data_IF_562735761674
#
_entry.id   IF_562735761674
#
_cell.length_a   1.000
_cell.length_b   1.000
_cell.length_c   1.000
_cell.angle_alpha   90.00
_cell.angle_beta   90.00
_cell.angle_gamma   90.00
#
_symmetry.space_group_name_H-M   'P 1'
#
loop_
_entity.id
_entity.type
_entity.pdbx_description
1 polymer ?
#
# COMPACT_ATOMS: atom_id res chain seq x y z
N UNK A 1 -10.22 10.01 -15.43
CA UNK A 1 -9.23 8.69 -15.61
C UNK A 1 -10.18 7.83 -17.03
N UNK A 2 -11.15 7.80 -17.08
CA UNK A 2 -12.53 6.92 -18.01
C UNK A 2 -12.11 7.93 -19.51
N UNK A 3 -12.13 8.79 -19.46
CA UNK A 3 -12.19 10.22 -20.27
C UNK A 3 -10.49 9.97 -20.92
N UNK A 4 -9.80 10.23 -20.47
CA UNK A 4 -8.47 9.98 -21.03
C UNK A 4 -8.29 9.04 -21.82
N UNK A 5 -8.67 7.66 -21.09
CA UNK A 5 -8.50 6.41 -21.78
C UNK A 5 -9.25 5.89 -22.97
N UNK A 6 -10.50 6.77 -23.67
CA UNK A 6 -11.11 7.07 -24.81
C UNK A 6 -11.11 7.99 -25.51
N UNK A 7 -10.22 9.21 -25.23
CA UNK A 7 -10.34 10.45 -25.34
C UNK A 7 -9.42 10.21 -27.41
N UNK A 8 -10.14 10.74 -28.41
CA UNK A 8 -9.63 10.45 -29.65
C UNK A 8 -8.30 12.02 -29.82
N UNK A 9 -8.14 12.35 -28.71
CA UNK A 9 -6.59 13.27 -29.07
C UNK A 9 -5.90 12.87 -28.04
N UNK A 10 -6.18 11.99 -27.95
CA UNK A 10 -5.24 11.19 -26.30
C UNK A 10 -4.84 9.48 -26.60
N UNK A 11 -3.51 9.35 -26.68
CA UNK A 11 -3.04 8.15 -26.88
C UNK A 11 -2.54 7.81 -25.39
N UNK A 12 -2.87 6.92 -24.67
CA UNK A 12 -2.89 7.02 -23.56
C UNK A 12 -1.29 5.22 -23.55
N UNK A 13 -0.21 5.43 -22.94
CA UNK A 13 1.01 4.75 -23.46
C UNK A 13 0.90 3.75 -22.04
N UNK A 14 0.39 3.86 -21.32
CA UNK A 14 0.11 2.83 -20.01
C UNK A 14 1.15 1.66 -19.87
N UNK A 15 2.18 1.83 -18.48
CA UNK A 15 2.95 0.77 -18.45
C UNK A 15 4.29 0.86 -19.57
N UNK A 16 4.54 2.23 -19.85
CA UNK A 16 5.51 2.89 -20.38
C UNK A 16 6.18 3.27 -19.66
N UNK A 17 7.96 3.77 -20.19
CA UNK A 17 8.50 4.85 -19.95
C UNK A 17 9.32 5.28 -20.51
N UNK A 18 9.43 6.88 -20.38
CA UNK A 18 10.76 7.75 -21.06
C UNK A 18 11.90 7.46 -20.78
N UNK A 19 12.49 6.90 -22.39
CA UNK A 19 14.00 6.57 -22.01
C UNK A 19 14.70 7.84 -22.29
N UNK A 20 14.47 8.55 -23.66
CA UNK A 20 15.60 9.60 -23.85
C UNK A 20 14.49 10.69 -24.35
N UNK A 21 14.88 12.02 -24.52
CA UNK A 21 14.04 13.23 -24.86
C UNK A 21 15.47 14.00 -25.30
N UNK A 22 15.06 14.01 -26.86
CA UNK A 22 16.22 14.80 -27.82
C UNK A 22 15.53 15.91 -28.58
N UNK A 23 16.16 16.94 -28.84
CA UNK A 23 15.42 18.15 -29.73
C UNK A 23 15.09 19.35 -28.55
N UNK A 24 14.34 20.06 -28.91
CA UNK A 24 14.40 21.65 -28.51
C UNK A 24 12.83 21.90 -28.57
N UNK A 25 12.49 22.91 -27.71
CA UNK A 25 10.98 23.51 -27.96
C UNK A 25 10.43 23.26 -29.08
N UNK A 26 9.48 22.84 -29.02
CA UNK A 26 8.22 22.62 -30.42
C UNK A 26 9.09 21.19 -31.48
N UNK A 27 9.94 20.91 -31.05
CA UNK A 27 10.06 19.58 -31.80
C UNK A 27 11.32 18.84 -31.76
N UNK A 28 11.04 17.80 -30.04
CA UNK A 28 11.58 17.03 -29.64
C UNK A 28 11.38 16.06 -30.54
N UNK A 29 12.33 14.66 -30.06
CA UNK A 29 11.93 13.49 -30.50
C UNK A 29 12.07 12.43 -29.24
N UNK A 30 10.67 11.77 -28.34
CA UNK A 30 10.83 11.03 -27.34
C UNK A 30 11.05 9.69 -27.40
N UNK A 31 11.89 9.06 -27.04
CA UNK A 31 12.19 7.66 -26.92
C UNK A 31 11.27 7.00 -25.97
N UNK A 32 10.42 6.17 -25.95
CA UNK A 32 9.72 5.73 -25.09
C UNK A 32 9.68 4.07 -25.40
N UNK A 33 10.06 3.97 -24.34
CA UNK A 33 10.30 2.03 -24.13
C UNK A 33 8.61 1.92 -23.48
N UNK A 34 7.81 0.45 -24.09
CA UNK A 34 6.75 0.24 -23.84
C UNK A 34 7.20 -1.23 -23.25
N UNK A 35 6.71 -1.21 -21.65
CA UNK A 35 6.67 -2.58 -21.20
C UNK A 35 6.25 -4.07 -21.63
N UNK A 36 6.48 -5.17 -21.14
CA UNK A 36 5.65 -6.32 -21.68
C UNK A 36 4.75 -6.47 -20.63
N UNK A 37 3.42 -6.77 -20.93
CA UNK A 37 2.41 -7.46 -19.85
C UNK A 37 2.42 -8.60 -20.14
N UNK A 38 2.74 -9.51 -21.08
CA UNK A 38 2.25 -10.66 -21.35
C UNK A 38 0.69 -11.52 -21.83
N UNK A 39 0.45 -10.02 -21.60
CA UNK A 39 -1.21 -10.04 -21.83
C UNK A 39 -1.36 -8.88 -23.34
N UNK A 40 -2.22 -9.46 -24.24
CA UNK A 40 -2.17 -8.78 -25.23
C UNK A 40 -3.64 -7.49 -24.99
N UNK A 41 -3.16 -6.29 -25.15
CA UNK A 41 -4.26 -5.38 -24.45
C UNK A 41 -5.10 -5.28 -25.10
N UNK A 42 -5.39 -5.54 -26.48
CA UNK A 42 -6.43 -5.42 -27.49
C UNK A 42 -7.55 -5.89 -27.65
N UNK A 43 -6.56 -7.80 -27.12
CA UNK A 43 -7.56 -9.16 -26.72
C UNK A 43 -8.11 -8.89 -24.97
N UNK A 44 -7.63 -8.18 -24.32
CA UNK A 44 -7.58 -8.53 -23.27
C UNK A 44 -9.49 -8.15 -23.18
N UNK A 45 -10.11 -8.82 -22.49
CA UNK A 45 -11.40 -7.95 -21.77
C UNK A 45 -11.62 -7.24 -20.43
N UNK A 46 -10.12 -7.81 -19.55
CA UNK A 46 -10.55 -7.59 -18.12
C UNK A 46 -11.27 -8.23 -17.23
N UNK A 47 -11.63 -9.57 -17.47
CA UNK A 47 -12.53 -10.70 -17.00
C UNK A 47 -12.35 -10.93 -15.54
N UNK A 48 -10.84 -11.07 -15.77
CA UNK A 48 -10.49 -11.95 -14.00
C UNK A 48 -10.49 -13.11 -13.99
N UNK A 49 -10.62 -14.23 -14.86
CA UNK A 49 -11.06 -15.13 -14.71
C UNK A 49 -9.10 -15.84 -15.02
N UNK A 50 -8.63 -15.08 -15.59
CA UNK A 50 -7.21 -15.89 -15.37
C UNK A 50 -6.77 -16.05 -13.89
N UNK A 51 -6.63 -14.34 -13.07
CA UNK A 51 -6.18 -14.19 -11.59
C UNK A 51 -6.55 -15.35 -10.54
N UNK A 52 -7.77 -15.75 -10.58
CA UNK A 52 -8.46 -17.32 -9.90
C UNK A 52 -7.81 -17.98 -10.19
N UNK A 53 -7.34 -18.57 -11.02
CA UNK A 53 -6.73 -19.92 -11.14
C UNK A 53 -5.07 -19.83 -11.05
N UNK A 54 -4.58 -18.30 -10.74
CA UNK A 54 -3.18 -18.57 -10.52
C UNK A 54 -3.02 -18.99 -8.69
N UNK A 55 -1.70 -20.01 -9.05
CA UNK A 55 -1.76 -20.98 -8.32
C UNK A 55 -0.43 -19.45 -7.00
N UNK A 56 0.07 -18.46 -7.74
CA UNK A 56 0.81 -18.32 -7.04
C UNK A 56 0.74 -16.40 -6.25
N UNK A 57 0.67 -16.67 -4.98
CA UNK A 57 0.49 -15.34 -4.30
C UNK A 57 1.60 -14.07 -4.20
N UNK A 58 1.29 -12.88 -4.30
CA UNK A 58 2.80 -12.66 -4.65
C UNK A 58 1.79 -11.05 -3.65
N UNK A 59 2.87 -10.67 -2.79
CA UNK A 59 2.69 -8.98 -1.90
C UNK A 59 1.91 -8.13 -2.60
N UNK A 60 0.43 -7.60 -1.79
CA UNK A 60 0.10 -6.68 -3.34
C UNK A 60 0.53 -5.32 -2.32
N UNK A 61 1.24 -4.39 -3.62
CA UNK A 61 1.58 -3.58 -3.49
C UNK A 61 1.12 -2.54 -3.35
N UNK A 62 -0.46 -2.38 -3.87
CA UNK A 62 -1.40 -1.35 -4.35
C UNK A 62 -2.14 -1.48 -2.93
N UNK A 63 -2.12 -2.20 -2.10
CA UNK A 63 -2.79 -2.46 -0.63
C UNK A 63 -1.93 -1.97 0.43
N UNK A 64 -0.42 -1.79 0.09
CA UNK A 64 0.61 -1.40 1.01
C UNK A 64 1.43 -2.60 1.75
N UNK A 65 0.78 -3.50 1.41
CA UNK A 65 1.53 -5.34 1.80
C UNK A 65 0.47 -6.00 2.66
N UNK A 66 -0.59 -5.36 2.75
CA UNK A 66 -1.28 -5.71 3.62
C UNK A 66 -2.73 -7.02 3.12
N UNK A 67 -2.53 -7.03 1.67
CA UNK A 67 -2.98 -8.24 1.06
C UNK A 67 -2.16 -8.53 0.02
N UNK A 68 -2.96 -10.11 -0.20
CA UNK A 68 -2.17 -10.49 -1.54
C UNK A 68 -2.72 -10.80 -2.88
N UNK A 69 -1.75 -10.67 -3.91
CA UNK A 69 -2.24 -10.60 -5.17
C UNK A 69 -1.61 -11.84 -5.90
N UNK A 70 -2.31 -12.33 -7.57
CA UNK A 70 -1.49 -12.95 -7.75
C UNK A 70 -0.65 -12.37 -8.87
N UNK A 71 0.50 -13.32 -9.51
CA UNK A 71 1.57 -13.36 -10.03
C UNK A 71 0.83 -12.32 -11.48
N UNK A 72 -0.37 -13.43 -12.36
CA UNK A 72 -1.47 -12.24 -12.94
C UNK A 72 -2.23 -11.72 -11.90
N UNK A 73 -2.17 -9.51 -12.66
CA UNK A 73 -3.30 -9.14 -11.53
C UNK A 73 -3.57 -7.51 -12.56
N UNK A 74 -4.51 -7.19 -12.15
CA UNK A 74 -4.79 -5.79 -12.57
C UNK A 74 -4.60 -5.00 -11.41
N UNK A 75 -3.43 -3.97 -11.59
CA UNK A 75 -3.15 -3.08 -10.50
C UNK A 75 -3.86 -2.58 -9.14
N UNK A 76 -5.54 -2.36 -9.78
CA UNK A 76 -6.92 -2.14 -8.95
C UNK A 76 -8.34 -1.99 -9.98
N UNK A 77 -9.07 -2.28 -9.39
CA UNK A 77 -10.26 -2.89 -10.19
C UNK A 77 -10.78 -1.97 -11.68
N UNK A 78 -10.66 -0.50 -11.18
CA UNK A 78 -10.80 0.44 -11.78
C UNK A 78 -10.09 0.94 -12.96
N UNK A 79 -8.82 0.47 -12.67
CA UNK A 79 -7.63 0.68 -13.48
C UNK A 79 -7.78 0.57 -15.20
N UNK A 80 -7.35 1.74 -15.59
CA UNK A 80 -7.61 2.06 -17.38
C UNK A 80 -6.01 2.12 -17.78
N UNK A 81 -6.22 1.16 -19.10
CA UNK A 81 -6.64 0.76 -19.60
C UNK A 81 -6.80 -0.44 -18.58
N UNK A 82 -8.28 -1.27 -18.51
CA UNK A 82 -9.13 -2.45 -18.19
C UNK A 82 -8.19 -4.07 -18.56
N UNK A 83 -6.87 -3.80 -18.44
CA UNK A 83 -6.00 -5.19 -18.72
C UNK A 83 -5.29 -5.81 -17.26
N UNK A 84 -4.88 -6.84 -17.63
CA UNK A 84 -4.09 -7.88 -17.11
C UNK A 84 -2.85 -7.41 -17.46
N UNK A 85 -1.73 -7.87 -16.27
CA UNK A 85 -0.40 -8.00 -16.27
C UNK A 85 0.39 -9.02 -15.51
N UNK A 86 0.85 -9.62 -15.88
CA UNK A 86 1.43 -10.67 -15.44
C UNK A 86 3.21 -9.97 -14.71
N UNK A 87 3.55 -10.23 -13.42
CA UNK A 87 4.77 -9.92 -13.16
C UNK A 87 5.75 -11.07 -13.55
N UNK A 88 6.69 -11.13 -13.93
CA UNK A 88 8.02 -11.78 -14.31
C UNK A 88 8.59 -12.45 -13.42
N UNK A 89 8.94 -11.46 -12.09
CA UNK A 89 9.55 -12.73 -11.41
C UNK A 89 9.03 -13.26 -10.29
N UNK A 90 7.54 -13.63 -10.45
CA UNK A 90 6.55 -14.04 -9.73
C UNK A 90 6.40 -15.44 -10.42
N UNK A 91 6.35 -15.01 -11.68
CA UNK A 91 5.61 -16.42 -12.50
C UNK A 91 5.84 -17.22 -12.56
N UNK A 92 5.45 -18.66 -12.62
CA UNK A 92 6.21 -19.99 -12.69
C UNK A 92 6.17 -20.14 -14.21
N UNK A 93 5.88 -19.55 -15.18
CA UNK A 93 5.61 -20.23 -16.15
C UNK A 93 7.35 -19.01 -16.86
N UNK A 94 7.57 -17.82 -16.63
CA UNK A 94 8.67 -16.89 -16.66
C UNK A 94 9.49 -17.19 -16.21
N UNK A 95 9.83 -18.01 -14.82
CA UNK A 95 10.68 -18.45 -13.84
C UNK A 95 11.27 -19.87 -14.54
N UNK A 96 10.72 -20.41 -15.64
CA UNK A 96 11.35 -21.66 -15.82
C UNK A 96 10.44 -23.04 -15.35
N UNK A 97 9.19 -22.90 -14.23
CA UNK A 97 8.46 -23.94 -13.96
C UNK A 97 7.51 -23.96 -14.51
N UNK A 98 6.65 -25.43 -14.67
CA UNK A 98 5.67 -25.86 -15.52
C UNK A 98 4.40 -25.57 -14.75
N UNK A 99 3.86 -24.57 -15.62
CA UNK A 99 2.54 -23.98 -15.49
C UNK A 99 1.79 -23.52 -16.52
N UNK A 100 0.65 -22.46 -16.73
CA UNK A 100 0.12 -21.99 -17.99
C UNK A 100 -1.52 -22.33 -17.96
N UNK A 101 -1.56 -22.80 -16.54
CA UNK A 101 -3.40 -22.74 -16.48
C UNK A 101 -4.16 -20.64 -16.46
N UNK A 102 -3.53 -20.22 -16.21
CA UNK A 102 -4.04 -18.55 -17.41
C UNK A 102 -4.17 -18.24 -18.61
N UNK A 103 -3.74 -18.85 -19.16
CA UNK A 103 -3.65 -18.93 -20.56
C UNK A 103 -4.84 -20.01 -21.49
N UNK A 104 -4.94 -21.17 -20.70
CA UNK A 104 -5.53 -21.94 -21.00
C UNK A 104 -6.83 -21.75 -20.71
N UNK A 105 -7.08 -21.20 -19.02
CA UNK A 105 -8.54 -20.86 -18.49
C UNK A 105 -8.93 -19.01 -19.68
N UNK A 106 -8.23 -18.20 -20.74
CA UNK A 106 -8.31 -17.45 -21.32
C UNK A 106 -9.20 -17.11 -22.67
N UNK A 107 -10.37 -17.41 -22.17
CA UNK A 107 -11.08 -17.11 -23.98
C UNK A 107 -10.69 -16.45 -24.70
N UNK A 108 -10.44 -15.20 -24.07
CA UNK A 108 -10.10 -14.46 -25.23
C UNK A 108 -8.53 -14.56 -26.19
N UNK A 109 -7.67 -15.44 -25.64
CA UNK A 109 -6.46 -16.17 -26.13
C UNK A 109 -5.34 -14.66 -25.90
N UNK A 110 -5.31 -13.66 -24.82
CA UNK A 110 -4.83 -12.79 -24.45
C UNK A 110 -3.39 -12.50 -24.13
N UNK A 111 -3.23 -13.97 -24.06
CA UNK A 111 -2.22 -14.14 -22.94
C UNK A 111 -1.07 -14.72 -23.38
N UNK A 112 0.18 -14.36 -23.71
CA UNK A 112 1.29 -14.55 -24.57
C UNK A 112 2.30 -13.97 -24.10
N UNK A 113 3.53 -15.23 -23.79
CA UNK A 113 4.28 -15.53 -22.44
C UNK A 113 5.44 -14.97 -23.40
N UNK A 114 5.36 -15.27 -24.33
CA UNK A 114 6.65 -14.69 -25.51
C UNK A 114 6.61 -13.12 -26.04
N UNK A 115 5.41 -12.32 -25.62
CA UNK A 115 5.76 -10.91 -25.77
C UNK A 115 6.86 -10.36 -25.61
N UNK A 116 7.46 -9.59 -26.88
CA UNK A 116 9.04 -9.13 -26.30
C UNK A 116 8.52 -7.17 -26.04
N UNK A 117 9.18 -6.41 -25.89
CA UNK A 117 9.18 -5.06 -24.90
C UNK A 117 9.55 -4.44 -26.45
N UNK A 118 8.55 -3.26 -27.16
CA UNK A 118 8.99 -2.44 -27.78
C UNK A 118 9.27 -0.96 -27.53
N UNK A 119 9.67 -0.14 -28.59
CA UNK A 119 10.48 1.03 -28.35
C UNK A 119 9.53 1.76 -29.55
N UNK A 120 8.84 3.09 -29.01
CA UNK A 120 8.33 4.12 -29.98
C UNK A 120 9.11 5.04 -30.02
N UNK A 121 9.13 5.72 -30.98
CA UNK A 121 9.45 7.18 -31.38
C UNK A 121 8.16 8.30 -31.62
N UNK A 122 8.53 9.24 -30.90
CA UNK A 122 7.23 10.16 -30.89
C UNK A 122 8.25 11.25 -31.07
N UNK A 123 7.04 11.98 -32.42
CA UNK A 123 7.52 13.81 -32.65
C UNK A 123 6.29 14.32 -31.29
N UNK A 124 7.26 15.42 -30.87
CA UNK A 124 6.33 16.09 -29.90
C UNK A 124 7.00 17.55 -29.69
N UNK A 125 6.22 18.31 -29.34
CA UNK A 125 6.01 19.89 -29.48
C UNK A 125 6.14 20.37 -28.07
N UNK A 126 5.87 19.52 -26.60
CA UNK A 126 6.04 20.13 -25.59
C UNK A 126 6.11 18.94 -24.89
N UNK A 127 6.70 18.80 -23.28
CA UNK A 127 6.68 18.08 -22.24
C UNK A 127 6.24 18.38 -20.94
N UNK A 128 5.41 17.48 -20.20
CA UNK A 128 4.71 18.07 -19.27
C UNK A 128 5.03 17.22 -18.42
N UNK A 129 5.85 17.05 -17.39
CA UNK A 129 6.26 16.51 -15.97
C UNK A 129 5.23 16.16 -14.71
N UNK A 130 4.62 15.34 -14.93
CA UNK A 130 3.17 14.84 -13.82
C UNK A 130 3.59 13.26 -12.89
N UNK A 131 4.70 13.31 -12.58
CA UNK A 131 5.60 12.20 -12.17
C UNK A 131 4.94 11.86 -10.58
N UNK A 132 4.64 12.59 -10.06
CA UNK A 132 3.84 12.70 -8.26
C UNK A 132 4.26 13.02 -7.23
N UNK A 133 4.65 11.76 -6.74
CA UNK A 133 5.34 11.76 -5.49
C UNK A 133 6.01 10.36 -5.06
N UNK A 134 6.78 10.24 -3.94
CA UNK A 134 6.69 8.79 -3.05
C UNK A 134 6.53 9.50 -1.64
N UNK A 135 5.87 8.56 -1.08
CA UNK A 135 5.95 8.86 0.74
C UNK A 135 6.97 8.91 1.38
N UNK A 136 7.42 9.26 2.34
CA UNK A 136 8.67 8.65 3.86
C UNK A 136 8.19 7.63 4.20
N UNK A 137 9.44 6.69 4.04
CA UNK A 137 9.84 5.58 4.97
C UNK A 137 10.05 5.75 6.39
N UNK A 138 8.99 5.77 7.23
CA UNK A 138 9.04 6.03 8.60
C UNK A 138 9.97 5.15 9.74
N UNK A 139 10.44 4.18 8.71
CA UNK A 139 11.41 3.39 9.40
C UNK A 139 12.21 3.86 9.62
N UNK A 140 12.77 5.12 9.15
CA UNK A 140 13.88 6.03 9.42
C UNK A 140 13.66 6.73 10.58
N UNK A 141 12.85 6.70 11.46
CA UNK A 141 12.47 7.37 12.45
C UNK A 141 12.51 5.82 13.30
N UNK A 142 13.94 5.76 14.39
CA UNK A 142 13.21 4.55 15.23
C UNK A 142 12.36 5.21 16.38
N UNK A 143 12.35 6.25 17.07
CA UNK A 143 11.62 6.28 18.24
C UNK A 143 10.05 6.26 17.95
N UNK A 144 9.98 6.12 16.41
CA UNK A 144 8.13 5.84 16.14
C UNK A 144 7.49 4.26 15.97
N UNK A 145 8.99 3.25 16.00
CA UNK A 145 8.67 2.00 16.28
C UNK A 145 7.85 1.18 14.76
N UNK A 146 7.53 2.17 13.49
CA UNK A 146 7.20 1.49 12.58
C UNK A 146 7.92 0.34 11.94
N UNK A 147 6.74 -0.51 11.54
CA UNK A 147 7.28 -2.10 11.29
C UNK A 147 7.65 -3.18 12.81
N UNK A 148 7.75 -2.55 13.82
CA UNK A 148 8.36 -3.48 15.03
C UNK A 148 7.05 -3.38 16.23
N UNK A 149 6.00 -2.48 15.95
CA UNK A 149 4.53 -2.30 16.57
C UNK A 149 3.54 -2.74 15.45
N UNK A 150 3.10 -3.87 15.01
CA UNK A 150 1.93 -4.04 14.28
C UNK A 150 0.63 -3.43 13.82
N UNK A 151 0.44 -2.41 15.23
CA UNK A 151 -0.63 -1.21 15.40
C UNK A 151 0.08 -0.11 14.58
N UNK A 152 1.17 0.42 14.29
CA UNK A 152 1.22 1.22 13.57
C UNK A 152 1.80 1.76 12.67
N UNK A 153 0.88 2.40 12.02
CA UNK A 153 0.89 2.06 10.48
C UNK A 153 1.18 3.43 9.85
N UNK A 154 1.23 4.23 8.12
CA UNK A 154 1.38 4.91 7.71
C UNK A 154 -0.27 5.53 7.60
N UNK A 155 -0.35 6.63 7.06
CA UNK A 155 -1.79 7.30 6.49
C UNK A 155 -2.20 6.59 5.57
N UNK A 156 -0.77 6.26 4.67
CA UNK A 156 -1.24 5.51 3.18
C UNK A 156 -1.57 3.72 3.23
N UNK A 157 -1.45 3.11 4.63
CA UNK A 157 -1.93 2.09 5.06
C UNK A 157 -3.23 2.11 4.91
N UNK A 158 -3.30 2.81 6.15
CA UNK A 158 -4.68 3.53 6.73
C UNK A 158 -6.16 3.93 5.20
N UNK A 159 -5.34 4.47 4.57
CA UNK A 159 -6.60 4.92 3.40
C UNK A 159 -6.39 3.49 2.79
N UNK A 160 -5.69 2.64 2.71
CA UNK A 160 -6.03 0.81 2.29
C UNK A 160 -7.22 0.35 3.33
N UNK A 161 -6.91 0.27 4.53
CA UNK A 161 -7.69 0.19 5.65
C UNK A 161 -9.37 0.69 5.06
N UNK A 162 -9.81 1.85 5.23
CA UNK A 162 -10.90 2.66 5.05
C UNK A 162 -11.57 2.29 3.80
N UNK A 163 -10.76 2.07 2.94
CA UNK A 163 -10.74 1.43 1.18
C UNK A 163 -12.03 0.83 0.86
N UNK A 164 -13.17 0.72 0.54
CA UNK A 164 -13.67 -0.64 0.48
C UNK A 164 -13.82 -1.79 -0.34
N UNK A 165 -12.88 -1.23 -1.23
CA UNK A 165 -11.86 -2.10 -2.07
C UNK A 165 -10.83 -2.51 -1.46
N UNK A 166 -10.38 -2.30 -0.29
CA UNK A 166 -9.47 -2.68 0.49
C UNK A 166 -9.26 -3.62 1.44
N UNK A 167 -7.79 -4.19 1.71
CA UNK A 167 -7.59 -5.35 2.61
C UNK A 167 -8.29 -5.37 3.86
N UNK A 168 -9.52 -4.31 4.39
CA UNK A 168 -10.25 -4.62 5.43
C UNK A 168 -11.46 -4.01 4.92
N UNK A 169 -11.94 -4.08 3.44
CA UNK A 169 -13.36 -3.60 3.49
C UNK A 169 -13.95 -2.31 3.99
N UNK A 170 -13.07 -0.90 4.67
CA UNK A 170 -13.45 -0.24 5.01
C UNK A 170 -13.38 -0.50 6.60
N UNK A 171 -13.06 -1.59 7.03
CA UNK A 171 -13.06 -1.77 8.54
C UNK A 171 -11.79 -1.15 9.31
N UNK A 172 -12.19 -0.62 10.33
CA UNK A 172 -10.93 -0.44 11.28
C UNK A 172 -10.05 -1.39 11.94
N UNK A 173 -9.94 -2.79 11.38
CA UNK A 173 -9.39 -3.82 12.13
C UNK A 173 -7.77 -3.54 12.09
N UNK A 174 -7.29 -3.84 13.57
CA UNK A 174 -6.01 -4.18 14.01
C UNK A 174 -5.33 -4.92 13.45
N UNK A 175 -4.13 -4.14 12.92
CA UNK A 175 -2.63 -5.45 12.48
C UNK A 175 -2.81 -6.72 13.41
N UNK A 176 -2.18 -6.48 14.38
CA UNK A 176 -2.14 -7.87 15.28
C UNK A 176 -3.20 -8.23 15.72
N UNK A 177 -4.70 -8.46 15.33
CA UNK A 177 -5.51 -9.28 15.69
C UNK A 177 -5.55 -9.67 14.11
N UNK A 178 -5.65 -9.19 12.79
CA UNK A 178 -5.22 -10.02 11.74
C UNK A 178 -4.64 -10.87 11.78
N UNK A 179 -3.34 -10.78 12.62
CA UNK A 179 -1.77 -11.71 12.44
C UNK A 179 -2.85 -12.76 13.11
N UNK A 180 -3.21 -12.38 14.24
CA UNK A 180 -3.33 -13.62 15.31
C UNK A 180 -4.83 -14.55 14.48
N UNK A 181 -5.89 -14.09 13.22
CA UNK A 181 -6.59 -14.71 12.73
C UNK A 181 -5.69 -15.53 11.40
N UNK A 182 -4.66 -15.19 11.40
CA UNK A 182 -4.09 -15.78 10.00
C UNK A 182 -3.04 -17.11 10.81
N UNK A 183 -2.74 -16.90 11.35
CA UNK A 183 -1.74 -17.64 12.58
C UNK A 183 -3.07 -18.93 12.96
N UNK A 184 -4.19 -18.94 13.61
CA UNK A 184 -5.30 -18.99 13.90
C UNK A 184 -5.90 -20.47 12.38
N UNK A 185 -6.09 -19.82 11.19
CA UNK A 185 -6.08 -20.38 9.99
C UNK A 185 -4.43 -21.57 9.53
N UNK A 186 -3.91 -21.07 9.98
CA UNK A 186 -2.58 -22.03 9.91
C UNK A 186 -2.80 -23.03 10.56
N UNK A 187 -2.62 -23.05 11.61
CA UNK A 187 -3.16 -24.41 12.93
C UNK A 187 -3.92 -25.07 13.00
N UNK A 188 -5.17 -24.60 12.52
CA UNK A 188 -6.16 -24.92 11.99
C UNK A 188 -6.41 -26.20 11.25
N UNK A 189 -5.64 -25.72 10.04
CA UNK A 189 -5.26 -26.75 9.08
C UNK A 189 -4.21 -27.63 9.06
N UNK A 190 -3.31 -27.48 10.55
CA UNK A 190 -2.07 -28.62 11.17
C UNK A 190 -2.94 -29.52 11.81
N UNK A 191 -3.66 -29.13 12.39
CA UNK A 191 -4.56 -29.39 13.36
C UNK A 191 -5.40 -30.69 12.40
N UNK A 192 -6.09 -30.36 11.96
CA UNK A 192 -7.22 -30.70 10.79
C UNK A 192 -6.50 -31.93 10.14
N UNK A 193 -5.31 -31.52 9.77
CA UNK A 193 -4.63 -32.92 9.34
C UNK A 193 -3.79 -33.73 10.31
N UNK A 194 -3.56 -33.40 11.21
CA UNK A 194 -2.80 -34.00 12.36
C UNK A 194 -4.32 -35.22 12.74
N UNK A 195 -5.00 -34.10 13.24
CA UNK A 195 -6.43 -35.49 13.34
C UNK A 195 -7.29 -36.57 12.17
N UNK A 196 -6.78 -36.12 10.90
CA UNK A 196 -6.83 -37.38 9.81
C UNK A 196 -5.79 -38.29 9.88
N UNK A 197 -5.05 -38.05 10.47
CA UNK A 197 -3.49 -39.02 10.64
C UNK A 197 -3.92 -40.04 12.27
N UNK A 198 -4.42 -39.15 13.42
CA UNK A 198 -4.39 -39.51 14.30
C UNK A 198 -5.89 -41.18 14.41
N UNK A 199 -7.08 -40.19 13.39
CA UNK A 199 -8.13 -41.20 13.27
C UNK A 199 -7.83 -42.91 12.51
N UNK A 200 -6.65 -42.50 11.67
CA UNK A 200 -6.12 -43.72 11.49
C UNK A 200 -5.77 -45.08 12.11
N UNK A 201 -4.68 -44.17 13.34
CA UNK A 201 -4.85 -45.19 14.30
C UNK A 201 -5.63 -45.58 15.36
N UNK A 202 -6.52 -44.63 15.69
CA UNK A 202 -7.77 -44.68 16.61
C UNK A 202 -8.56 -45.88 16.03
N UNK A 203 -8.80 -45.89 14.36
CA UNK A 203 -9.57 -46.75 14.16
C UNK A 203 -9.04 -48.43 13.51
N UNK A 204 -7.58 -48.39 13.68
CA UNK A 204 -6.67 -49.69 14.03
C UNK A 204 -6.70 -50.19 14.86
N UNK A 205 -6.94 -49.21 16.57
CA UNK A 205 -6.45 -50.08 17.66
C UNK A 205 -7.69 -49.83 18.58
N UNK A 206 -8.86 -49.22 18.00
CA UNK A 206 -9.77 -48.96 18.51
C UNK A 206 -10.11 -48.33 19.98
N UNK A 207 -8.92 -47.41 20.21
CA UNK A 207 -9.07 -46.44 21.62
C UNK A 207 -8.43 -44.93 20.86
N UNK A 208 -9.23 -44.08 21.69
CA UNK A 208 -8.41 -42.78 21.32
C UNK A 208 -8.20 -42.50 22.04
N UNK A 209 -6.82 -41.29 20.88
CA UNK A 209 -5.26 -41.00 21.00
C UNK A 209 -5.61 -40.56 22.41
N UNK A 210 -6.07 -39.26 22.86
CA UNK A 210 -6.36 -39.04 24.03
C UNK A 210 -6.18 -40.05 25.28
N UNK A 211 -7.05 -40.86 25.28
CA UNK A 211 -7.02 -42.33 26.26
C UNK A 211 -5.44 -42.99 26.34
N UNK A 212 -5.50 -42.95 24.87
CA UNK A 212 -3.78 -43.78 24.68
C UNK A 212 -2.43 -42.91 25.62
N UNK A 213 -2.81 -41.76 25.08
CA UNK A 213 -1.64 -41.41 25.43
C UNK A 213 -1.42 -40.82 27.25
N UNK A 214 -2.99 -40.70 27.51
CA UNK A 214 -3.09 -40.73 29.34
C UNK A 214 -2.80 -42.09 29.97
N UNK A 215 -2.83 -42.88 29.24
CA UNK A 215 -2.29 -43.99 29.81
C UNK A 215 -1.35 -44.48 29.50
N UNK A 216 -0.42 -44.07 28.51
CA UNK A 216 0.77 -44.10 28.02
C UNK A 216 1.68 -43.01 29.17
N UNK A 217 1.23 -41.64 29.83
CA UNK A 217 1.88 -41.11 30.49
C UNK A 217 1.75 -41.62 32.26
N UNK A 218 0.84 -42.33 32.40
CA UNK A 218 0.46 -43.12 33.85
C UNK A 218 1.05 -44.80 33.99
N UNK A 219 1.74 -44.86 33.37
CA UNK A 219 2.52 -46.47 33.10
C UNK A 219 1.67 -47.55 32.72
N UNK A 220 0.40 -47.45 32.32
CA UNK A 220 -0.93 -48.49 32.30
C UNK A 220 -1.53 -49.17 31.25
N UNK A 221 -0.22 -49.44 30.36
CA UNK A 221 -0.98 -49.58 29.09
C UNK A 221 -0.87 -51.49 29.27
N UNK A 222 -1.56 -51.83 28.73
CA UNK A 222 -1.41 -54.34 28.51
C UNK A 222 -1.56 -53.72 27.15
N UNK A 223 -0.41 -53.49 26.46
CA UNK A 223 -0.55 -53.44 25.00
C UNK A 223 -0.37 -54.85 24.43
N UNK A 224 -1.03 -54.70 23.15
CA UNK A 224 -1.16 -55.96 22.46
C UNK A 224 0.29 -56.07 21.51
N UNK A 225 0.81 -57.13 20.70
CA UNK A 225 1.99 -57.38 20.05
C UNK A 225 2.26 -56.29 19.10
N UNK A 226 0.83 -56.01 18.38
CA UNK A 226 0.60 -55.28 17.75
C UNK A 226 0.78 -53.36 17.25
N UNK A 227 0.25 -53.15 19.17
CA UNK A 227 0.16 -51.70 19.23
C UNK A 227 1.43 -51.49 20.45
N UNK A 228 2.57 -52.40 20.71
CA UNK A 228 4.09 -52.57 21.23
C UNK A 228 4.78 -51.43 19.87
N UNK A 229 4.04 -52.15 18.52
CA UNK A 229 5.20 -51.62 17.86
C UNK A 229 5.26 -50.29 16.98
N UNK A 230 4.07 -50.23 16.83
CA UNK A 230 3.12 -48.07 16.63
C UNK A 230 3.13 -47.41 17.82
N UNK A 231 3.56 -48.02 19.21
CA UNK A 231 3.31 -47.36 20.58
C UNK A 231 4.11 -45.66 20.08
N UNK A 232 5.23 -45.72 20.07
CA UNK A 232 6.12 -45.02 19.88
C UNK A 232 5.91 -43.69 18.94
N UNK A 233 5.45 -44.32 17.69
CA UNK A 233 5.34 -43.32 16.80
C UNK A 233 3.70 -42.95 17.01
N UNK A 234 2.66 -43.33 17.77
CA UNK A 234 1.15 -42.68 17.86
C UNK A 234 1.51 -42.29 18.83
N UNK A 235 2.61 -41.87 20.45
CA UNK A 235 2.80 -41.00 21.09
C UNK A 235 3.36 -40.04 20.28
N UNK A 236 4.33 -39.71 19.67
CA UNK A 236 5.63 -38.81 19.16
C UNK A 236 3.97 -37.91 17.95
N UNK A 237 3.30 -38.99 17.26
CA UNK A 237 2.18 -37.69 16.59
C UNK A 237 1.24 -37.08 17.05
N UNK A 238 0.69 -37.60 18.16
CA UNK A 238 -0.31 -37.10 18.93
C UNK A 238 0.63 -36.09 20.21
N UNK A 239 1.98 -36.10 20.37
CA UNK A 239 2.53 -34.73 20.85
C UNK A 239 2.73 -33.76 20.19
N UNK A 240 2.99 -34.31 18.82
CA UNK A 240 2.83 -33.33 17.74
C UNK A 240 1.89 -32.16 17.37
N UNK A 241 0.45 -33.49 17.63
CA UNK A 241 -0.96 -32.66 17.57
C UNK A 241 -1.19 -31.48 18.87
N UNK A 242 -0.69 -31.90 19.96
CA UNK A 242 -0.70 -31.17 21.19
C UNK A 242 -0.06 -30.19 20.66
N UNK A 243 1.34 -29.93 20.41
CA UNK A 243 2.31 -28.61 19.73
C UNK A 243 1.45 -27.43 19.14
N UNK A 244 0.18 -28.18 18.75
CA UNK A 244 -0.64 -27.13 17.59
C UNK A 244 -1.80 -26.95 18.16
N UNK A 245 -2.44 -27.87 18.87
CA UNK A 245 -4.23 -27.80 19.33
C UNK A 245 -3.67 -26.66 20.64
N UNK A 246 -2.67 -26.37 21.48
CA UNK A 246 -2.53 -25.86 22.69
C UNK A 246 -2.55 -24.66 22.53
N UNK A 247 -1.29 -23.91 21.31
CA UNK A 247 -1.78 -23.16 20.92
C UNK A 247 -2.67 -22.13 19.99
N UNK A 248 -3.46 -22.84 19.21
CA UNK A 248 -4.75 -22.89 18.61
C UNK A 248 -5.98 -22.80 19.69
N UNK A 249 -6.22 -23.53 20.12
CA UNK A 249 -7.20 -22.81 21.65
C UNK A 249 -6.73 -21.70 22.53
N UNK A 250 -5.52 -21.27 22.26
CA UNK A 250 -5.52 -19.93 23.40
C UNK A 250 -5.39 -19.01 22.46
N UNK A 251 -4.69 -19.03 21.18
CA UNK A 251 -5.37 -17.87 20.25
C UNK A 251 -6.88 -17.87 20.14
N UNK A 252 -7.26 -18.94 19.63
CA UNK A 252 -9.39 -18.62 20.28
C UNK A 252 -9.82 -18.15 21.17
N UNK A 253 -9.26 -18.11 22.29
CA UNK A 253 -9.49 -17.79 23.36
C UNK A 253 -9.21 -16.21 23.05
N UNK A 254 -8.33 -15.54 23.04
CA UNK A 254 -8.08 -14.55 22.18
C UNK A 254 -8.55 -13.35 21.65
N UNK A 255 -8.96 -14.62 20.45
CA UNK A 255 -9.78 -13.91 19.18
C UNK A 255 -10.95 -13.48 19.81
N UNK A 256 -11.56 -14.31 20.02
CA UNK A 256 -13.12 -13.80 21.03
C UNK A 256 -13.02 -12.34 21.36
N UNK A 257 -12.26 -11.66 21.95
CA UNK A 257 -12.37 -10.39 22.18
C UNK A 257 -11.88 -8.90 20.80
N UNK A 258 -11.57 -10.07 19.82
CA UNK A 258 -11.32 -8.88 19.03
C UNK A 258 -12.80 -7.64 18.76
N UNK A 259 -12.36 -6.61 17.93
CA UNK A 259 -13.42 -6.12 18.10
C UNK A 259 -12.36 -5.01 16.93
N UNK A 260 -12.97 -3.95 16.18
CA UNK A 260 -12.61 -2.81 15.54
C UNK A 260 -11.96 -2.26 16.60
N UNK A 261 -10.26 -1.02 16.04
CA UNK A 261 -9.92 -0.02 16.52
C UNK A 261 -10.71 1.08 17.01
N UNK A 262 -10.76 1.54 18.34
CA UNK A 262 -11.58 2.39 18.98
C UNK A 262 -10.57 3.55 19.12
N UNK A 263 -9.71 3.67 19.30
CA UNK A 263 -8.94 4.89 20.20
C UNK A 263 -7.83 4.67 18.85
N UNK A 264 -7.70 5.77 18.26
CA UNK A 264 -6.76 6.18 17.03
C UNK A 264 -5.53 7.26 17.75
N UNK A 265 -4.66 7.60 17.49
CA UNK A 265 -3.76 8.67 17.23
C UNK A 265 -3.14 8.64 15.72
N UNK A 266 -3.85 10.00 15.28
CA UNK A 266 -2.81 10.73 14.21
C UNK A 266 -1.71 11.66 14.45
N UNK A 267 -0.35 11.03 13.73
CA UNK A 267 0.90 11.60 14.19
C UNK A 267 1.15 12.81 13.18
N UNK A 268 1.43 13.73 12.69
CA UNK A 268 1.39 14.61 12.57
C UNK A 268 2.91 14.86 11.83
N UNK A 269 3.46 15.28 10.47
CA UNK A 269 4.51 15.77 10.50
C UNK A 269 5.58 14.78 10.21
N UNK A 270 5.18 13.81 9.96
CA UNK A 270 6.15 12.54 10.08
C UNK A 270 7.45 12.64 8.55
N UNK A 271 8.16 12.98 9.17
CA UNK A 271 9.79 13.13 8.33
C UNK A 271 9.72 14.59 7.29
N UNK A 272 8.44 15.39 7.69
CA UNK A 272 8.22 16.97 7.56
C UNK A 272 8.39 17.44 8.44
N UNK A 273 8.85 18.46 7.87
CA UNK A 273 9.50 19.80 8.91
C UNK A 273 10.15 19.35 10.11
N UNK A 274 11.28 18.20 9.77
CA UNK A 274 12.26 17.84 10.47
C UNK A 274 14.00 17.93 9.64
N UNK A 275 14.41 18.43 10.38
CA UNK A 275 15.76 19.13 10.04
C UNK A 275 16.84 17.89 9.60
N UNK A 276 16.16 16.62 10.50
CA UNK A 276 16.59 15.06 9.39
C UNK A 276 16.68 14.80 8.33
N UNK A 277 15.57 15.15 7.76
CA UNK A 277 14.56 14.80 6.26
C UNK A 277 14.28 16.12 6.02
N UNK A 278 13.12 16.17 5.87
CA UNK A 278 12.54 17.17 4.77
C UNK A 278 12.46 17.97 5.69
N UNK A 279 12.74 19.40 5.61
CA UNK A 279 12.55 20.93 6.43
C UNK A 279 11.33 21.39 6.01
N UNK A 280 10.96 20.98 5.25
CA UNK A 280 9.56 21.65 4.21
C UNK A 280 8.11 20.64 4.91
N UNK A 281 6.88 21.72 4.63
CA UNK A 281 6.18 21.10 4.99
C UNK A 281 4.83 20.26 4.15
N UNK A 282 4.85 18.83 3.52
CA UNK A 282 4.27 18.42 3.02
C UNK A 282 2.96 18.91 2.31
N UNK A 283 2.29 19.91 2.88
CA UNK A 283 1.03 20.52 2.26
C UNK A 283 -0.68 20.02 2.42
N UNK A 284 -0.25 18.57 2.55
CA UNK A 284 -1.56 17.66 2.50
C UNK A 284 -1.87 16.88 4.06
N UNK A 285 -0.73 16.66 4.91
CA UNK A 285 -0.74 15.74 6.24
C UNK A 285 -1.65 16.31 7.12
N UNK A 286 -1.91 17.39 7.28
CA UNK A 286 -3.52 18.11 8.19
C UNK A 286 -4.24 17.28 7.33
N UNK A 287 -4.75 17.44 6.59
CA UNK A 287 -6.01 17.72 5.98
C UNK A 287 -6.45 16.03 5.89
N UNK A 288 -5.71 15.13 5.18
CA UNK A 288 -5.70 13.57 4.96
C UNK A 288 -6.56 13.11 6.44
N UNK A 289 -5.35 13.38 7.59
CA UNK A 289 -5.66 13.03 8.63
C UNK A 289 -7.18 13.23 9.61
N UNK A 290 -7.68 14.25 9.27
CA UNK A 290 -8.46 14.42 9.77
C UNK A 290 -9.84 13.82 8.32
N UNK A 291 -9.59 13.71 7.44
CA UNK A 291 -10.45 13.05 6.57
C UNK A 291 -10.42 11.96 6.94
N UNK A 292 -9.34 11.36 7.10
CA UNK A 292 -9.35 9.48 7.82
C UNK A 292 -10.34 9.78 9.14
N UNK A 293 -9.47 10.30 10.10
CA UNK A 293 -10.23 10.60 11.32
C UNK A 293 -11.95 10.38 11.13
N UNK A 294 -12.67 11.02 10.66
CA UNK A 294 -13.87 11.64 9.89
C UNK A 294 -14.45 10.06 9.22
N UNK A 295 -13.59 10.13 8.10
CA UNK A 295 -14.15 8.02 7.95
C UNK A 295 -14.32 7.50 8.57
N UNK A 296 -13.14 7.09 9.42
CA UNK A 296 -13.22 6.18 10.87
C UNK A 296 -14.66 6.12 11.71
N UNK A 297 -14.60 7.68 11.84
CA UNK A 297 -16.03 7.69 12.63
C UNK A 297 -17.30 7.55 11.76
N UNK A 298 -16.95 7.99 10.61
CA UNK A 298 -18.46 7.97 10.15
C UNK A 298 -18.60 5.86 9.61
N UNK A 299 -17.58 5.10 9.68
CA UNK A 299 -18.01 3.92 9.61
C UNK A 299 -18.00 2.90 11.02
N UNK A 300 -17.81 3.77 12.07
CA UNK A 300 -17.78 3.38 13.82
C UNK A 300 -17.98 4.83 14.35
N UNK A 301 -19.02 4.65 14.87
CA UNK A 301 -19.56 6.31 15.64
C UNK A 301 -18.89 5.75 17.24
N UNK A 302 -18.41 4.72 17.58
CA UNK A 302 -17.69 4.88 18.99
C UNK A 302 -16.24 4.83 18.55
N UNK A 303 -15.50 5.11 17.28
CA UNK A 303 -14.16 5.84 17.57
C UNK A 303 -13.79 7.09 17.78
N UNK A 304 -12.82 7.04 18.58
CA UNK A 304 -12.57 8.03 19.68
C UNK A 304 -10.65 8.48 18.41
N UNK A 305 -10.80 9.61 17.83
CA UNK A 305 -9.57 10.00 17.27
C UNK A 305 -8.66 10.95 18.34
N UNK A 306 -7.40 11.13 17.98
CA UNK A 306 -6.50 11.94 18.31
C UNK A 306 -5.37 12.57 17.12
N UNK A 307 -5.50 13.97 17.01
CA UNK A 307 -4.58 13.92 15.84
C UNK A 307 -3.44 14.91 16.82
N UNK A 308 -2.19 14.46 16.93
CA UNK A 308 -1.06 14.69 17.24
C UNK A 308 -0.34 15.80 16.44
N UNK A 309 -0.24 17.12 16.35
CA UNK A 309 0.32 18.02 15.76
C UNK A 309 0.78 19.48 16.48
N UNK A 310 2.19 19.77 15.76
CA UNK A 310 2.26 21.23 15.98
C UNK A 310 1.91 22.45 15.78
N UNK A 311 1.09 22.17 14.67
CA UNK A 311 0.13 23.00 14.13
C UNK A 311 -0.64 22.45 13.27
N UNK A 312 -2.18 22.99 13.04
CA UNK A 312 -3.00 22.38 11.84
C UNK A 312 -3.26 22.92 11.12
N UNK A 313 -2.76 22.66 9.90
CA UNK A 313 -2.84 24.02 8.78
C UNK A 313 -4.03 23.19 7.60
N UNK A 314 -4.90 23.85 8.36
CA UNK A 314 -5.90 23.97 7.23
C UNK A 314 -6.30 25.03 6.18
N UNK A 315 -5.56 24.77 5.04
CA UNK A 315 -5.26 26.03 3.82
C UNK A 315 -6.02 25.79 2.91
N UNK A 316 -7.46 26.13 2.34
CA UNK A 316 -7.69 26.41 1.44
C UNK A 316 -9.50 26.43 1.31
N UNK A 317 -10.08 26.39 0.54
CA UNK A 317 -11.68 26.94 0.98
C UNK A 317 -12.11 26.10 1.71
N UNK A 318 -12.81 26.05 2.74
CA UNK A 318 -13.61 25.17 3.26
C UNK A 318 -12.73 24.23 4.66
N UNK A 319 -11.45 23.99 4.88
CA UNK A 319 -10.71 23.28 5.42
C UNK A 319 -10.79 23.80 7.31
N UNK A 320 -10.63 24.87 6.94
CA UNK A 320 -10.77 25.53 8.42
C UNK A 320 -12.55 24.58 9.05
N UNK A 321 -13.69 25.05 8.39
CA UNK A 321 -14.94 24.23 8.81
C UNK A 321 -14.84 23.07 8.70
N UNK A 322 -13.65 22.00 7.80
CA UNK A 322 -13.83 20.92 7.88
C UNK A 322 -12.95 20.24 9.06
N UNK A 323 -11.77 20.95 9.44
CA UNK A 323 -11.69 20.86 10.71
C UNK A 323 -12.48 20.63 12.21
N UNK A 324 -13.20 22.22 12.03
CA UNK A 324 -14.58 22.14 12.89
C UNK A 324 -15.19 21.35 13.19
N UNK A 325 -15.85 20.78 12.23
CA UNK A 325 -16.14 19.68 11.88
C UNK A 325 -16.24 18.93 12.45
N UNK A 326 -15.20 17.86 12.25
CA UNK A 326 -13.80 16.89 13.04
C UNK A 326 -14.24 16.87 14.66
N UNK A 327 -13.69 17.77 14.95
CA UNK A 327 -13.88 18.03 16.15
C UNK A 327 -15.29 17.94 16.87
N UNK A 328 -16.28 18.90 16.36
CA UNK A 328 -17.73 19.10 16.81
C UNK A 328 -18.80 17.78 16.55
N UNK A 329 -18.45 16.84 15.36
CA UNK A 329 -19.36 15.74 14.93
C UNK A 329 -18.59 14.46 14.67
N UNK A 330 -17.48 14.24 14.89
CA UNK A 330 -16.92 13.21 14.68
C UNK A 330 -15.77 12.74 15.52
N UNK A 331 -16.10 12.85 16.90
CA UNK A 331 -14.99 13.00 18.55
C UNK A 331 -13.67 12.67 18.19
N UNK A 332 -12.99 13.85 17.40
CA UNK A 332 -11.57 14.00 16.80
C UNK A 332 -11.06 15.04 18.10
N UNK A 333 -10.35 15.00 18.21
CA UNK A 333 -9.84 15.73 19.31
C UNK A 333 -7.84 16.01 18.69
N UNK A 334 -8.24 17.60 18.67
CA UNK A 334 -6.33 18.15 18.36
C UNK A 334 -5.64 18.29 19.45
N UNK A 335 -4.50 18.06 19.56
CA UNK A 335 -3.51 18.25 20.54
C UNK A 335 -2.46 18.67 20.05
N UNK A 336 -2.21 19.57 20.41
CA UNK A 336 -1.07 20.83 20.23
C UNK A 336 0.19 19.63 20.74
N UNK A 337 0.61 18.87 20.14
CA UNK A 337 2.45 18.47 20.56
C UNK A 337 3.16 17.41 19.09
N UNK A 338 4.50 17.50 19.31
CA UNK A 338 5.21 16.88 18.62
C UNK A 338 5.04 15.46 19.48
N UNK A 339 5.07 14.29 18.98
CA UNK A 339 5.51 13.02 19.42
C UNK A 339 6.87 12.87 19.82
N UNK A 340 6.84 12.51 21.00
CA UNK A 340 8.89 12.13 21.55
C UNK A 340 9.01 10.46 20.48
N UNK A 341 8.04 10.08 21.01
CA UNK A 341 8.34 8.03 20.93
C UNK A 341 7.25 7.81 20.97
N UNK A 342 6.83 6.49 20.58
CA UNK A 342 5.94 5.00 20.38
C UNK A 342 6.54 4.03 21.46
N UNK A 343 6.30 3.42 22.27
CA UNK A 343 6.46 2.54 23.20
C UNK A 343 5.32 0.88 22.80
N UNK A 344 5.23 0.26 23.66
CA UNK A 344 4.08 -1.34 23.38
C UNK A 344 4.03 -1.02 25.00
N UNK A 345 2.59 -1.66 25.64
CA UNK A 345 2.29 -1.86 26.77
C UNK A 345 2.10 -3.16 26.82
N UNK A 346 1.98 -3.68 27.55
CA UNK A 346 1.56 -5.18 28.36
C UNK A 346 0.78 -5.91 27.53
N UNK A 347 0.10 -5.15 27.03
CA UNK A 347 -1.13 -5.88 25.72
C UNK A 347 -0.59 -5.76 24.34
N UNK A 348 0.35 -5.68 24.11
CA UNK A 348 1.18 -4.77 22.85
C UNK A 348 0.50 -3.97 21.90
N UNK A 349 -0.37 -3.36 22.42
CA UNK A 349 -0.78 -1.89 22.20
C UNK A 349 0.24 -0.26 22.24
N UNK A 350 0.38 0.39 21.32
CA UNK A 350 0.87 1.49 20.87
C UNK A 350 0.84 2.63 21.83
N UNK A 351 1.70 2.48 22.69
CA UNK A 351 1.63 4.21 23.60
C UNK A 351 2.42 4.92 23.00
N UNK A 352 1.96 6.36 22.88
CA UNK A 352 2.09 7.36 22.54
C UNK A 352 2.71 8.32 24.01
N UNK A 353 3.96 8.73 23.61
CA UNK A 353 4.18 9.32 24.87
C UNK A 353 4.77 11.02 24.02
N UNK A 354 4.31 11.70 24.47
CA UNK A 354 3.95 13.57 24.14
C UNK A 354 4.38 14.44 25.31
N UNK A 355 4.85 15.63 24.57
CA UNK A 355 4.58 16.91 25.90
C UNK A 355 3.02 17.26 25.29
N UNK A 356 2.25 17.67 26.56
CA UNK A 356 0.89 18.03 26.22
C UNK A 356 1.53 20.02 26.36
N UNK A 357 1.57 20.35 25.24
CA UNK A 357 2.03 22.21 25.54
C UNK A 357 1.18 23.06 26.29
N UNK A 358 -0.39 22.51 26.86
CA UNK A 358 -0.82 23.42 27.38
C UNK A 358 -0.41 23.14 28.77
N UNK A 359 -0.44 21.98 29.30
CA UNK A 359 -0.37 21.42 30.75
C UNK A 359 1.22 21.78 31.11
N UNK A 360 1.95 21.56 30.09
CA UNK A 360 4.01 21.00 30.15
C UNK A 360 4.32 20.30 30.84
N UNK A 361 3.39 18.97 30.50
CA UNK A 361 3.80 17.57 31.34
C UNK A 361 3.88 16.66 29.83
N UNK A 362 4.53 15.84 30.42
CA UNK A 362 5.14 15.04 29.53
C UNK A 362 3.80 13.45 29.81
N UNK A 363 2.70 13.34 28.83
CA UNK A 363 2.12 12.03 28.86
C UNK A 363 2.39 10.81 28.39
N UNK A 364 1.91 9.94 28.46
CA UNK A 364 2.25 8.13 28.13
C UNK A 364 0.46 8.46 27.99
N UNK A 365 -0.19 7.39 26.50
CA UNK A 365 -1.70 7.44 26.20
C UNK A 365 -1.33 6.20 25.52
N UNK A 366 -1.88 5.46 25.81
CA UNK A 366 -2.26 3.95 24.74
C UNK A 366 -2.88 4.49 23.91
N UNK A 367 -3.25 3.54 22.72
CA UNK A 367 -4.13 3.36 21.63
C UNK A 367 -4.16 2.04 20.68
N UNK A 368 -5.32 1.67 20.54
CA UNK A 368 -5.78 0.91 19.58
C UNK A 368 -4.60 0.94 18.42
N UNK A 369 -4.32 1.88 17.70
CA UNK A 369 -4.17 2.18 16.16
C UNK A 369 -3.56 3.58 16.35
N UNK A 370 -1.78 3.34 16.10
CA UNK A 370 -1.17 4.89 15.86
C UNK A 370 -0.86 4.58 14.00
N UNK A 371 -1.67 5.75 13.29
CA UNK A 371 -1.61 6.81 11.79
C UNK A 371 0.04 7.65 11.99
N UNK A 372 0.79 7.03 11.24
CA UNK A 372 1.91 8.10 10.94
C UNK A 372 1.91 8.97 9.38
N UNK A 373 1.02 9.99 9.70
CA UNK A 373 0.83 11.12 8.58
C UNK A 373 2.17 11.27 7.74
N UNK A 374 2.83 10.80 6.73
CA UNK A 374 4.26 10.63 6.40
C UNK A 374 4.10 11.74 5.26
N UNK A 375 5.43 12.35 5.60
CA UNK A 375 5.76 13.01 4.25
C UNK A 375 5.43 12.56 2.64
N UNK A 376 5.14 14.01 2.01
CA UNK A 376 5.48 14.07 0.49
C UNK A 376 6.54 13.88 0.22
N UNK A 377 7.36 13.17 -0.49
CA UNK A 377 8.57 13.29 -0.96
C UNK A 377 8.61 13.05 -2.41
N UNK A 378 10.28 13.91 -3.02
CA UNK A 378 10.28 13.41 -4.62
C UNK A 378 9.98 11.99 -4.73
N UNK A 379 9.66 11.22 -5.96
CA UNK A 379 9.39 10.48 -6.42
C UNK A 379 11.00 9.41 -6.64
N UNK A 380 10.91 8.19 -6.00
CA UNK A 380 12.07 7.84 -6.70
C UNK A 380 12.10 7.74 -8.05
N UNK A 381 13.35 8.16 -7.93
CA UNK A 381 13.95 8.35 -9.98
C UNK A 381 13.92 9.72 -10.03
N UNK A 382 13.09 10.79 -9.70
CA UNK A 382 13.27 12.09 -9.97
C UNK A 382 14.45 12.35 -10.88
N UNK A 383 15.57 11.96 -9.98
CA UNK A 383 16.79 12.34 -10.73
C UNK A 383 17.19 11.75 -12.14
N UNK A 384 16.78 10.67 -11.98
CA UNK A 384 17.08 9.91 -13.64
C UNK A 384 15.97 10.69 -14.68
N UNK A 385 14.68 11.14 -14.20
CA UNK A 385 13.56 11.44 -14.91
C UNK A 385 14.62 13.32 -15.72
N UNK A 386 15.23 13.82 -14.49
CA UNK A 386 15.63 14.93 -14.86
C UNK A 386 16.60 15.22 -15.85
N UNK A 387 17.74 13.97 -15.46
CA UNK A 387 18.41 14.05 -16.25
C UNK A 387 18.08 13.79 -17.82
N UNK A 388 17.23 12.87 -17.96
CA UNK A 388 16.68 12.27 -19.18
C UNK A 388 16.19 13.85 -20.10
N UNK A 389 15.37 14.27 -19.14
CA UNK A 389 14.61 15.78 -19.49
C UNK A 389 15.51 17.05 -19.54
N UNK A 390 16.90 16.90 -19.22
CA UNK A 390 17.86 18.03 -19.07
C UNK A 390 17.32 18.91 -19.05
N UNK A 391 16.72 18.89 -17.37
CA UNK A 391 16.20 20.12 -16.26
C UNK A 391 17.13 19.82 -15.02
N UNK A 392 17.26 20.80 -14.64
CA UNK A 392 17.71 20.95 -13.09
C UNK A 392 16.54 20.53 -11.84
N UNK A 393 17.17 20.20 -10.90
CA UNK A 393 16.47 20.20 -9.63
C UNK A 393 16.40 21.31 -8.58
N UNK A 394 15.24 21.12 -7.80
CA UNK A 394 15.73 22.22 -6.71
C UNK A 394 16.90 21.44 -5.51
N UNK A 395 17.29 22.43 -4.22
CA UNK A 395 17.64 21.89 -3.21
C UNK A 395 16.82 20.85 -2.21
N UNK A 396 15.44 20.51 -2.48
CA UNK A 396 14.92 19.34 -2.19
C UNK A 396 14.19 18.69 -2.95
N UNK A 397 15.34 18.26 -4.30
CA UNK A 397 15.16 16.99 -4.97
C UNK A 397 13.63 17.33 -6.11
N UNK A 398 12.98 18.34 -6.15
CA UNK A 398 11.40 18.95 -6.82
C UNK A 398 12.37 19.56 -8.19
N UNK A 399 11.50 19.15 -9.22
CA UNK A 399 12.12 19.69 -10.66
C UNK A 399 11.87 21.49 -10.63
N UNK A 400 13.22 22.30 -10.46
CA UNK A 400 13.34 23.15 -10.30
C UNK A 400 12.49 24.28 -11.86
N UNK A 401 11.63 25.75 -11.20
CA UNK A 401 10.86 26.05 -11.59
C UNK A 401 11.51 27.91 -11.56
N UNK A 402 10.79 28.63 -12.40
CA UNK A 402 11.09 29.84 -12.11
C UNK A 402 9.76 30.89 -11.71
N UNK A 403 10.35 31.40 -10.34
CA UNK A 403 9.27 31.82 -9.50
C UNK A 403 8.31 32.80 -10.15
N UNK A 404 9.19 33.21 -11.36
CA UNK A 404 8.08 34.34 -12.12
C UNK A 404 7.17 33.42 -13.28
N UNK A 405 7.01 32.28 -13.77
CA UNK A 405 7.38 31.26 -14.45
C UNK A 405 6.71 29.71 -13.30
N UNK A 406 5.74 29.83 -12.79
CA UNK A 406 6.18 28.83 -11.85
C UNK A 406 5.87 27.29 -11.89
N UNK A 407 5.61 26.87 -13.39
CA UNK A 407 5.25 25.70 -13.98
C UNK A 407 6.53 25.27 -15.34
N UNK A 408 7.32 26.25 -15.57
CA UNK A 408 8.05 26.11 -16.68
C UNK A 408 9.27 26.02 -15.77
N UNK A 409 9.59 24.68 -16.10
CA UNK A 409 11.24 23.94 -16.07
C UNK A 409 12.75 24.72 -16.48
N UNK A 410 13.48 24.62 -16.04
CA UNK A 410 14.81 25.02 -16.64
C UNK A 410 15.29 25.06 -18.61
N UNK A 411 14.13 23.72 -18.76
CA UNK A 411 14.64 23.35 -20.31
C UNK A 411 13.29 24.10 -21.00
N UNK A 412 13.53 25.35 -22.08
CA UNK A 412 11.83 25.75 -22.72
C UNK A 412 11.47 24.61 -23.25
N UNK A 413 10.12 24.81 -23.40
CA UNK A 413 9.50 23.69 -24.18
C UNK A 413 9.23 22.52 -22.92
N UNK A 414 9.46 22.38 -22.06
CA UNK A 414 8.98 21.52 -20.63
C UNK A 414 8.83 21.65 -19.81
N UNK A 415 7.71 21.88 -18.84
CA UNK A 415 7.04 22.27 -17.63
C UNK A 415 6.83 20.75 -16.85
N UNK A 416 6.47 21.45 -15.66
CA UNK A 416 6.04 20.36 -14.49
C UNK A 416 4.71 21.09 -13.60
N UNK A 417 3.90 19.96 -13.12
CA UNK A 417 2.44 20.25 -12.40
C UNK A 417 2.65 18.86 -11.58
N UNK A 418 1.99 19.53 -10.57
CA UNK A 418 1.35 18.48 -9.42
C UNK A 418 2.54 17.89 -8.34
N UNK A 419 2.47 16.98 -7.75
CA UNK A 419 3.41 16.62 -7.08
C UNK A 419 4.82 16.54 -7.39
N UNK A 420 5.13 16.73 -8.73
CA UNK A 420 6.62 16.11 -9.15
C UNK A 420 6.62 18.29 -8.67
N UNK A 421 6.21 19.06 -9.07
CA UNK A 421 6.55 20.77 -8.44
C UNK A 421 6.97 20.89 -7.32
N UNK A 422 6.33 20.68 -6.36
CA UNK A 422 6.59 20.54 -5.10
C UNK A 422 4.67 19.89 -4.00
N UNK A 423 5.36 19.59 -2.81
CA UNK A 423 4.20 18.65 -2.34
C UNK A 423 3.00 19.94 -2.11
N UNK A 424 1.43 19.39 -2.33
CA UNK A 424 0.18 20.50 -2.69
C UNK A 424 -0.79 18.95 -2.46
N UNK A 425 -2.05 19.25 -2.74
CA UNK A 425 -3.58 18.74 -2.78
C UNK A 425 -3.67 18.56 -4.02
N UNK A 426 -4.76 17.58 -4.27
CA UNK A 426 -5.53 17.43 -5.34
C UNK A 426 -6.15 19.06 -6.11
N UNK A 427 -7.05 19.40 -5.77
CA UNK A 427 -7.57 20.62 -6.16
C UNK A 427 -6.13 21.45 -7.06
N UNK A 428 -4.81 21.94 -5.82
CA UNK A 428 -3.71 22.40 -6.87
C UNK A 428 -3.28 21.80 -7.87
N UNK A 429 -3.04 20.61 -7.26
CA UNK A 429 -2.72 19.45 -8.98
C UNK A 429 -3.51 19.92 -10.14
N UNK A 430 -4.96 19.50 -10.45
CA UNK A 430 -5.31 19.72 -10.95
C UNK A 430 -5.48 21.31 -12.15
N UNK A 431 -5.06 22.67 -11.03
CA UNK A 431 -5.02 23.50 -11.70
C UNK A 431 -3.67 23.72 -12.20
N UNK A 432 -2.50 23.38 -11.55
CA UNK A 432 -1.29 23.63 -12.12
C UNK A 432 -1.53 22.35 -13.46
N UNK A 433 -1.67 21.49 -13.38
CA UNK A 433 -1.80 20.86 -14.85
C UNK A 433 -2.66 21.34 -15.93
N UNK A 434 -3.85 22.07 -15.71
CA UNK A 434 -4.68 22.76 -16.19
C UNK A 434 -3.69 23.88 -17.28
N UNK A 435 -2.86 24.67 -15.94
CA UNK A 435 -2.15 25.55 -16.57
C UNK A 435 -0.71 25.43 -17.18
N UNK A 436 -0.48 24.52 -17.01
CA UNK A 436 0.87 23.78 -17.42
C UNK A 436 0.66 23.27 -18.62
N UNK A 437 -0.52 22.86 -19.34
CA UNK A 437 -1.29 22.23 -20.25
C UNK A 437 -1.39 23.63 -21.09
N UNK A 438 -1.94 24.80 -21.25
CA UNK A 438 -2.29 25.75 -21.22
C UNK A 438 -0.58 26.23 -21.70
N UNK A 439 0.16 26.03 -21.22
CA UNK A 439 1.57 26.80 -21.17
C UNK A 439 2.70 25.76 -22.65
N UNK A 440 2.05 24.75 -22.63
CA UNK A 440 2.56 23.41 -23.63
C UNK A 440 1.95 23.98 -24.59
N UNK A 441 0.61 24.56 -24.74
CA UNK A 441 -0.18 24.79 -26.22
C UNK A 441 0.80 26.07 -26.61
N UNK A 442 0.51 27.10 -25.83
CA UNK A 442 1.57 28.48 -26.23
C UNK A 442 2.99 27.96 -26.76
N UNK A 443 3.71 27.11 -26.46
CA UNK A 443 5.21 26.85 -26.47
C UNK A 443 4.72 26.56 -27.96
N UNK A 444 4.30 25.17 -28.03
CA UNK A 444 4.12 24.84 -29.51
C UNK A 444 3.13 25.82 -30.48
N UNK A 445 2.32 26.66 -30.28
CA UNK A 445 1.55 27.41 -31.33
C UNK A 445 2.77 28.64 -31.36
N UNK A 446 3.65 29.19 -30.94
CA UNK A 446 4.40 30.42 -30.98
C UNK A 446 5.78 29.39 -32.10
N UNK A 447 6.06 28.49 -32.16
CA UNK A 447 7.13 28.07 -33.15
C UNK A 447 6.30 27.73 -35.23
N UNK A 448 4.70 27.53 -34.60
CA UNK A 448 4.33 27.32 -35.86
C UNK A 448 4.10 28.91 -36.61
N UNK A 449 4.16 29.92 -36.08
CA UNK A 449 4.10 31.71 -36.28
C UNK A 449 5.48 31.65 -37.33
N UNK A 450 6.30 30.97 -36.23
CA UNK A 450 7.93 31.35 -37.31
C UNK A 450 7.97 30.62 -38.04
N UNK A 451 7.57 29.80 -38.78
CA UNK A 451 7.28 29.15 -39.55
C UNK A 451 6.71 29.57 -40.90
N UNK A 452 5.68 30.20 -40.88
CA UNK A 452 4.71 30.26 -41.50
C UNK A 452 5.24 31.91 -42.20
N UNK A 453 5.84 32.99 -41.36
CA UNK A 453 6.53 34.43 -41.71
C UNK A 453 8.07 33.91 -42.09
#
# INVERSE_FOLDING_TARGET
MLDVGRHPNIKLLAYSELEKLTGEAGNFTATVRKKVRYVEEDKCTGCGACREVCPTPVVDLYNEGHAQRKAIYSWFAQGIPSTHTIDPDHCRVLTGKKCGVCQKKCQAGAINFEQKETVLELSVGAVVVATGYDVFDPSRIPEYRYKEIDNVVTAMEFERFLSASGPTEGHVYRPSDRKVKAEIAELENKVKKSLKSLEKFEKDHGMTSAEFYAAHENGGLNLTEALEKDRDKWVERYAAHLENETPLLALKEKARGFSSAKKLAFIQCVGSRDLRFYPFCSGYCCMHAIKEAIISHEHDNDTHSVIFGMDIRAVGKGFEEYKIRGGNNSNIVYRRSRVAEITKDADERPVVIYEDTKEQKVKKEAFDLVILATACGPVKGAERIAQTLNVEMDRFGFFKTDPANPLDTTRAGVFVCGCAHSPMDIPESVAQASSAAARAVQAVMKKNDKKAS
#
